data_IF_028901314717
#
_entry.id   IF_028901314717
#
_cell.length_a   1.000
_cell.length_b   1.000
_cell.length_c   1.000
_cell.angle_alpha   90.00
_cell.angle_beta   90.00
_cell.angle_gamma   90.00
#
_symmetry.space_group_name_H-M   'P 1'
#
loop_
_entity.id
_entity.type
_entity.pdbx_description
1 polymer ?
#
# COMPACT_ATOMS: atom_id res chain seq x y z
N UNK A 1 -6.86 -2.37 10.48
CA UNK A 1 -6.35 -2.49 8.89
C UNK A 1 -7.54 -2.43 7.98
N UNK A 2 -7.84 -1.45 7.24
CA UNK A 2 -9.03 -1.52 6.52
C UNK A 2 -8.32 -3.03 5.21
N UNK A 3 -9.41 -3.46 4.47
CA UNK A 3 -9.31 -4.60 3.69
C UNK A 3 -8.10 -4.30 2.64
N UNK A 4 -7.57 -3.08 2.09
CA UNK A 4 -6.61 -2.24 1.40
C UNK A 4 -5.46 -2.36 1.65
N UNK A 5 -5.26 -2.16 3.69
CA UNK A 5 -3.97 -1.81 4.17
C UNK A 5 -3.63 -3.61 4.01
N UNK A 6 -4.24 -4.47 4.18
CA UNK A 6 -3.76 -6.37 4.57
C UNK A 6 -3.59 -6.65 3.19
N UNK A 7 -4.65 -6.04 1.79
CA UNK A 7 -3.77 -6.60 0.79
C UNK A 7 -2.39 -6.00 0.09
N UNK A 8 -1.83 -4.57 0.71
CA UNK A 8 -0.75 -3.90 0.33
C UNK A 8 -0.06 -4.46 1.49
N UNK A 9 0.19 -5.25 2.48
CA UNK A 9 0.98 -6.23 3.47
C UNK A 9 1.28 -6.91 3.11
N UNK A 10 0.35 -7.67 2.63
CA UNK A 10 0.59 -9.49 1.65
C UNK A 10 1.84 -8.96 0.51
N UNK A 11 0.99 -8.21 -0.48
CA UNK A 11 1.97 -7.63 -1.39
C UNK A 11 3.31 -6.99 -1.47
N UNK A 12 4.03 -6.84 -0.04
CA UNK A 12 4.92 -6.48 -0.23
C UNK A 12 5.77 -7.74 0.35
N UNK A 13 4.79 -8.71 1.41
CA UNK A 13 5.46 -9.93 1.62
C UNK A 13 6.14 -10.70 0.69
N UNK A 14 4.75 -11.08 -0.35
CA UNK A 14 4.96 -11.86 -1.91
C UNK A 14 6.18 -11.15 -2.74
N UNK A 15 6.46 -9.89 -2.60
CA UNK A 15 7.18 -9.35 -3.80
C UNK A 15 8.60 -9.44 -3.05
N UNK A 16 8.82 -9.68 -1.65
CA UNK A 16 10.36 -9.59 -0.92
C UNK A 16 10.26 -10.83 -1.44
N UNK A 17 9.45 -12.02 -1.15
CA UNK A 17 9.59 -13.21 -0.79
C UNK A 17 10.18 -13.75 -2.64
N UNK A 18 9.48 -13.14 -3.84
CA UNK A 18 9.53 -13.15 -4.83
C UNK A 18 11.07 -13.25 -5.53
N UNK A 19 11.08 -11.68 -4.90
CA UNK A 19 12.37 -11.16 -5.11
C UNK A 19 13.78 -11.91 -4.97
N UNK A 20 13.75 -12.39 -3.64
CA UNK A 20 14.51 -13.22 -2.85
C UNK A 20 14.86 -14.63 -3.58
N UNK A 21 13.75 -15.52 -4.34
CA UNK A 21 13.05 -16.76 -4.92
C UNK A 21 14.46 -16.32 -6.41
N UNK A 22 13.91 -14.62 -7.10
CA UNK A 22 14.14 -14.50 -8.50
C UNK A 22 15.93 -14.66 -7.67
N UNK A 23 16.49 -13.99 -6.88
CA UNK A 23 17.67 -13.40 -6.55
C UNK A 23 18.60 -14.69 -6.56
N UNK A 24 18.09 -15.89 -6.15
CA UNK A 24 18.34 -17.91 -6.13
C UNK A 24 18.61 -18.55 -7.00
N UNK A 25 18.20 -17.75 -8.55
CA UNK A 25 17.97 -18.77 -9.37
C UNK A 25 19.16 -19.29 -9.89
N UNK A 26 19.65 -20.25 -10.26
CA UNK A 26 19.98 -20.52 -11.24
C UNK A 26 20.99 -19.59 -12.28
N UNK A 27 22.09 -19.39 -12.45
CA UNK A 27 22.57 -18.53 -13.29
C UNK A 27 22.80 -19.56 -14.88
N UNK A 28 21.84 -18.69 -16.42
CA UNK A 28 22.21 -19.26 -17.39
C UNK A 28 23.23 -19.74 -17.67
N UNK A 29 23.64 -21.01 -18.06
CA UNK A 29 24.53 -21.49 -18.85
C UNK A 29 25.28 -20.97 -20.27
N UNK A 30 24.64 -20.43 -20.90
CA UNK A 30 25.03 -19.69 -21.98
C UNK A 30 24.15 -18.24 -21.98
N UNK A 31 25.19 -17.50 -22.44
CA UNK A 31 24.38 -16.30 -23.08
C UNK A 31 24.78 -15.33 -21.50
N UNK A 32 24.14 -14.49 -21.04
CA UNK A 32 24.20 -13.64 -20.20
C UNK A 32 23.22 -14.41 -18.85
N UNK A 33 24.75 -14.85 -17.96
CA UNK A 33 23.85 -15.35 -16.99
C UNK A 33 23.32 -15.06 -15.62
N UNK A 34 22.76 -13.77 -16.13
CA UNK A 34 21.70 -12.98 -14.72
C UNK A 34 20.44 -12.49 -16.08
N UNK A 35 20.09 -13.38 -17.05
CA UNK A 35 19.19 -13.13 -17.88
C UNK A 35 17.50 -13.81 -17.52
N UNK A 36 17.73 -14.78 -16.34
CA UNK A 36 16.77 -15.60 -15.74
C UNK A 36 16.19 -14.67 -14.50
N UNK A 37 17.08 -13.41 -13.99
CA UNK A 37 16.72 -12.92 -12.82
C UNK A 37 16.29 -11.42 -13.04
N UNK A 38 16.42 -11.21 -14.69
CA UNK A 38 15.78 -9.59 -14.42
C UNK A 38 14.41 -9.34 -14.28
N UNK A 39 13.73 -9.90 -15.35
CA UNK A 39 12.23 -10.29 -15.27
C UNK A 39 11.48 -10.63 -14.51
N UNK A 40 12.00 -11.08 -13.18
CA UNK A 40 11.62 -11.92 -12.39
C UNK A 40 11.66 -10.95 -10.83
N UNK A 41 12.79 -10.49 -10.94
CA UNK A 41 13.31 -9.89 -9.91
C UNK A 41 12.29 -8.20 -10.11
N UNK A 42 12.29 -7.78 -11.79
CA UNK A 42 11.38 -6.29 -11.73
C UNK A 42 9.90 -6.72 -10.98
N UNK A 43 8.86 -7.55 -11.45
CA UNK A 43 7.94 -8.04 -10.97
C UNK A 43 7.93 -8.18 -9.50
N UNK A 44 8.81 -8.72 -8.55
CA UNK A 44 9.03 -8.71 -7.53
C UNK A 44 8.81 -7.57 -7.22
N UNK A 45 9.97 -6.41 -7.67
CA UNK A 45 9.89 -5.25 -7.18
C UNK A 45 8.94 -4.05 -7.51
N UNK A 46 8.24 -4.33 -8.48
CA UNK A 46 6.78 -3.63 -8.39
C UNK A 46 6.25 -3.96 -8.06
N UNK A 47 5.74 -5.55 -7.18
CA UNK A 47 4.76 -5.51 -6.43
C UNK A 47 4.86 -4.75 -5.02
N UNK A 48 6.35 -4.73 -4.51
CA UNK A 48 6.73 -4.09 -3.34
C UNK A 48 6.09 -2.66 -3.43
N UNK A 49 6.56 -1.72 -4.46
CA UNK A 49 6.65 -0.65 -4.63
C UNK A 49 4.54 -0.42 -4.72
N UNK A 50 4.16 -1.31 -5.45
CA UNK A 50 2.36 -0.92 -5.10
C UNK A 50 2.07 -1.21 -3.97
N UNK A 51 2.21 -2.12 -3.39
CA UNK A 51 1.79 -2.86 -1.84
C UNK A 51 2.18 -1.65 -0.84
N UNK A 52 3.36 -1.12 -0.57
CA UNK A 52 4.07 0.24 0.01
C UNK A 52 2.46 1.56 -0.47
N UNK A 53 2.07 1.90 -1.74
CA UNK A 53 1.74 2.61 -1.85
C UNK A 53 0.39 2.65 -1.69
N UNK A 54 0.14 1.14 -1.41
CA UNK A 54 -1.58 1.07 -1.08
C UNK A 54 -1.01 1.27 0.37
N UNK A 55 -0.55 0.77 1.08
CA UNK A 55 -0.72 1.03 2.89
C UNK A 55 -0.29 2.22 2.87
N UNK A 56 0.46 3.33 1.53
CA UNK A 56 0.73 4.67 2.37
C UNK A 56 -0.38 5.31 1.74
N UNK A 57 -1.57 5.05 1.15
CA UNK A 57 -2.85 5.62 0.69
C UNK A 57 -3.87 4.80 1.91
N UNK A 58 -3.71 4.41 2.56
CA UNK A 58 -4.58 3.92 3.39
C UNK A 58 -4.56 3.84 5.20
N UNK A 59 -3.32 5.00 4.79
CA UNK A 59 -2.75 5.48 6.21
C UNK A 59 -3.00 7.18 5.94
N UNK A 60 -3.29 7.33 4.99
CA UNK A 60 -3.73 9.04 4.72
C UNK A 60 -5.02 9.13 4.91
N UNK A 61 -5.62 8.15 4.33
CA UNK A 61 -7.31 7.39 4.45
C UNK A 61 -7.69 8.10 5.80
N UNK A 62 -7.07 7.43 6.33
CA UNK A 62 -7.69 6.82 7.67
C UNK A 62 -7.63 8.64 8.38
N UNK A 63 -6.37 8.92 8.47
CA UNK A 63 -6.54 10.40 8.95
C UNK A 63 -7.80 11.40 8.72
N UNK A 64 -8.41 11.32 7.80
CA UNK A 64 -9.28 12.10 7.07
C UNK A 64 -10.60 11.56 7.38
N UNK A 65 -10.87 10.33 7.76
CA UNK A 65 -12.06 10.02 8.50
C UNK A 65 -12.31 10.24 10.03
N UNK A 66 -11.05 10.82 10.69
CA UNK A 66 -10.77 10.94 12.21
C UNK A 66 -11.06 12.56 12.24
N UNK A 67 -10.60 13.12 11.49
CA UNK A 67 -11.05 14.67 11.38
C UNK A 67 -12.62 14.87 10.70
N UNK A 68 -12.97 14.64 9.47
CA UNK A 68 -14.33 14.21 9.48
C UNK A 68 -15.42 14.04 10.78
N UNK A 69 -15.46 12.97 11.20
CA UNK A 69 -15.91 12.97 12.41
C UNK A 69 -15.76 13.70 13.87
N UNK A 70 -14.85 14.40 13.67
CA UNK A 70 -14.75 15.16 14.30
C UNK A 70 -15.40 17.04 14.23
N UNK A 71 -15.57 17.22 13.24
CA UNK A 71 -16.27 17.81 12.84
C UNK A 71 -17.49 17.98 12.50
N UNK A 72 -17.89 16.67 12.36
CA UNK A 72 -19.93 16.07 12.45
C UNK A 72 -20.34 16.37 14.11
N UNK A 73 -19.44 16.30 14.96
CA UNK A 73 -20.08 16.23 16.21
C UNK A 73 -20.20 18.01 16.81
N UNK A 74 -19.97 18.84 15.98
CA UNK A 74 -20.16 20.00 16.25
C UNK A 74 -22.05 20.10 15.53
N UNK A 75 -23.35 19.86 16.68
CA UNK A 75 -24.53 20.04 16.22
C UNK A 75 -24.60 21.55 16.17
N UNK A 76 -25.32 21.70 15.09
CA UNK A 76 -25.38 23.53 15.52
C UNK A 76 -27.36 23.10 15.73
N UNK A 77 -27.17 23.49 16.81
CA UNK A 77 -28.68 23.73 17.46
C UNK A 77 -28.34 25.50 18.52
N UNK A 78 -28.27 25.89 17.65
CA UNK A 78 -27.97 27.40 17.58
C UNK A 78 -28.71 28.32 16.69
N UNK A 79 -30.02 28.13 16.10
CA UNK A 79 -30.35 29.08 15.06
C UNK A 79 -32.01 29.63 15.68
N UNK A 80 -32.26 29.23 16.68
CA UNK A 80 -33.36 29.64 17.10
C UNK A 80 -33.85 30.74 18.72
N UNK A 81 -32.71 31.30 18.33
CA UNK A 81 -32.16 32.59 19.88
C UNK A 81 -32.19 34.01 18.88
N UNK A 82 -32.19 34.17 17.75
CA UNK A 82 -31.98 35.43 17.31
C UNK A 82 -32.82 36.21 16.56
N UNK A 83 -34.00 36.02 16.85
CA UNK A 83 -35.24 36.92 16.26
C UNK A 83 -36.15 37.91 17.49
N UNK A 84 -36.08 38.76 17.61
CA UNK A 84 -36.83 39.36 19.16
C UNK A 84 -37.86 40.02 17.79
#
# INVERSE_FOLDING_TARGET
MRRDGIVGFFALILGLIYSIQAYIMPKASIGNPWAPVYFPLGVGVLMMIVGALIIAGDARKSDGVFQRIKKRKIPVTQSWYLEP
#
